data_IF_965486302394
#
_entry.id   IF_965486302394
#
_cell.length_a   1.000
_cell.length_b   1.000
_cell.length_c   1.000
_cell.angle_alpha   90.00
_cell.angle_beta   90.00
_cell.angle_gamma   90.00
#
_symmetry.space_group_name_H-M   'P 1'
#
loop_
_entity.id
_entity.type
_entity.pdbx_description
1 polymer ?
#
# COMPACT_ATOMS: atom_id res chain seq x y z
N UNK A 1 -1.56 -16.62 12.58
CA UNK A 1 -3.05 -16.65 12.17
C UNK A 1 -3.36 -15.21 11.09
N UNK A 2 -4.15 -15.79 10.58
CA UNK A 2 -4.40 -14.21 9.70
C UNK A 2 -5.96 -13.86 8.99
N UNK A 3 -6.43 -12.95 9.52
CA UNK A 3 -7.92 -12.68 8.98
C UNK A 3 -8.47 -13.23 7.99
N UNK A 4 -7.50 -12.96 6.66
CA UNK A 4 -8.20 -13.46 5.69
C UNK A 4 -8.09 -15.10 4.72
N UNK A 5 -7.91 -15.75 6.01
CA UNK A 5 -7.89 -17.10 5.61
C UNK A 5 -9.66 -17.61 5.72
N UNK A 6 -10.17 -17.97 4.25
CA UNK A 6 -11.12 -18.41 3.62
C UNK A 6 -11.72 -19.52 4.60
N UNK A 7 -11.27 -20.45 5.25
CA UNK A 7 -11.28 -21.82 5.71
C UNK A 7 -11.91 -21.78 7.26
N UNK A 8 -11.67 -21.21 7.47
CA UNK A 8 -11.95 -20.42 9.27
C UNK A 8 -13.58 -20.74 9.20
N UNK A 9 -14.19 -21.70 10.45
CA UNK A 9 -15.34 -21.27 11.28
C UNK A 9 -15.39 -19.97 10.97
N UNK A 10 -16.98 -19.46 11.12
CA UNK A 10 -17.36 -18.16 11.07
C UNK A 10 -16.78 -17.74 12.42
N UNK A 11 -17.75 -19.28 13.63
CA UNK A 11 -17.54 -18.66 15.30
C UNK A 11 -16.02 -18.45 15.81
N UNK A 12 -14.82 -18.97 14.98
CA UNK A 12 -13.56 -18.79 15.44
C UNK A 12 -13.55 -17.47 14.81
N UNK A 13 -13.59 -17.28 13.47
CA UNK A 13 -13.04 -15.63 12.76
C UNK A 13 -14.10 -14.78 13.52
N UNK A 14 -15.36 -14.52 14.07
CA UNK A 14 -15.24 -13.69 15.27
C UNK A 14 -14.95 -13.84 16.30
N UNK A 15 -14.46 -14.67 16.52
CA UNK A 15 -13.40 -14.38 18.11
C UNK A 15 -12.20 -13.86 17.78
N UNK A 16 -11.63 -13.92 16.71
CA UNK A 16 -10.34 -13.58 16.11
C UNK A 16 -10.35 -11.88 15.94
N UNK A 17 -11.52 -11.59 15.29
CA UNK A 17 -12.32 -9.92 15.05
C UNK A 17 -11.21 -9.47 16.58
N UNK A 18 -12.55 -10.40 17.51
CA UNK A 18 -12.61 -9.53 18.99
C UNK A 18 -11.60 -9.40 19.49
N UNK A 19 -10.43 -10.43 19.27
CA UNK A 19 -8.85 -10.43 19.56
C UNK A 19 -8.23 -9.47 19.32
N UNK A 20 -8.33 -9.18 17.86
CA UNK A 20 -7.89 -8.13 17.14
C UNK A 20 -7.93 -6.53 17.81
N UNK A 21 -9.96 -6.25 17.88
CA UNK A 21 -10.01 -4.98 18.39
C UNK A 21 -9.08 -4.99 20.13
N UNK A 22 -9.08 -5.99 20.83
CA UNK A 22 -8.52 -5.84 21.70
C UNK A 22 -7.14 -5.02 21.42
N UNK A 23 -6.45 -5.82 21.00
CA UNK A 23 -4.95 -6.00 20.89
C UNK A 23 -4.65 -4.11 20.27
N UNK A 24 -5.31 -3.65 19.35
CA UNK A 24 -5.45 -2.24 18.40
C UNK A 24 -5.83 -0.91 19.24
N UNK A 25 -6.96 -1.75 20.68
CA UNK A 25 -7.37 -0.76 21.25
C UNK A 25 -6.40 0.57 21.45
N UNK A 26 -5.84 0.40 22.28
CA UNK A 26 -4.51 1.25 22.93
C UNK A 26 -4.58 2.67 21.51
N UNK A 27 -4.48 1.89 20.03
CA UNK A 27 -3.56 2.49 19.10
C UNK A 27 -5.13 3.98 19.28
N UNK A 28 -6.59 3.31 19.08
CA UNK A 28 -7.67 3.75 18.88
C UNK A 28 -7.86 4.96 19.81
N UNK A 29 -7.60 4.42 21.48
CA UNK A 29 -8.18 5.30 22.57
C UNK A 29 -7.21 6.26 22.02
N UNK A 30 -5.60 6.54 21.78
CA UNK A 30 -4.79 7.20 21.72
C UNK A 30 -5.00 8.21 20.65
N UNK A 31 -5.97 7.53 19.45
CA UNK A 31 -6.41 8.70 18.09
C UNK A 31 -4.98 8.20 17.15
N UNK A 32 -4.33 7.56 17.29
CA UNK A 32 -2.78 7.04 16.35
C UNK A 32 -3.74 5.79 15.54
N UNK A 33 -4.66 5.50 15.20
CA UNK A 33 -5.12 4.59 14.74
C UNK A 33 -5.60 5.10 13.53
N UNK A 34 -4.28 5.14 11.91
CA UNK A 34 -5.05 5.57 10.82
C UNK A 34 -5.83 4.85 10.20
N UNK A 35 -6.00 3.53 9.58
CA UNK A 35 -6.66 2.64 8.89
C UNK A 35 -6.10 0.69 9.78
N UNK A 36 -6.76 0.27 9.50
CA UNK A 36 -6.46 -1.32 9.48
C UNK A 36 -6.64 -1.37 8.01
N UNK A 37 -5.25 -1.88 7.09
CA UNK A 37 -5.21 -2.46 6.28
C UNK A 37 -5.88 -4.05 5.97
N UNK A 38 -6.01 -4.44 5.35
CA UNK A 38 -6.79 -5.71 4.91
C UNK A 38 -6.34 -5.90 3.29
N UNK A 39 -5.29 -6.46 3.20
CA UNK A 39 -4.43 -6.99 2.08
C UNK A 39 -4.88 -8.69 1.75
N UNK A 40 -5.89 -8.86 0.39
CA UNK A 40 -6.07 -9.95 0.54
C UNK A 40 -5.18 -10.54 -0.60
N UNK A 41 -4.82 -12.19 -0.47
CA UNK A 41 -4.20 -12.65 -1.19
C UNK A 41 -4.60 -12.62 -3.08
N UNK A 42 -3.95 -13.48 -3.80
CA UNK A 42 -4.58 -13.84 -5.08
C UNK A 42 -5.66 -14.38 -5.65
N UNK A 43 -5.83 -15.14 -4.64
CA UNK A 43 -7.17 -16.35 -4.76
C UNK A 43 -8.10 -15.61 -3.78
N UNK A 44 -8.05 -14.59 -3.16
CA UNK A 44 -9.66 -13.80 -3.02
C UNK A 44 -9.92 -13.06 -4.36
N UNK A 45 -11.36 -13.46 -4.87
CA UNK A 45 -11.92 -12.86 -6.00
C UNK A 45 -13.06 -12.10 -5.58
N UNK A 46 -13.61 -11.29 -6.60
CA UNK A 46 -15.20 -11.09 -7.10
C UNK A 46 -16.24 -11.63 -6.73
N UNK A 47 -16.49 -13.17 -6.06
CA UNK A 47 -17.19 -13.71 -6.01
C UNK A 47 -18.37 -13.07 -4.88
N UNK A 48 -19.69 -14.05 -4.93
CA UNK A 48 -20.78 -13.28 -4.23
C UNK A 48 -19.87 -13.46 -2.48
N UNK A 49 -19.72 -14.52 -2.53
CA UNK A 49 -19.05 -14.92 -0.96
C UNK A 49 -17.80 -14.12 -0.46
N UNK A 50 -17.27 -13.40 -1.43
CA UNK A 50 -16.10 -12.77 -1.16
C UNK A 50 -16.56 -11.13 -0.68
N UNK A 51 -17.20 -10.52 -1.49
CA UNK A 51 -18.25 -9.52 -0.56
C UNK A 51 -19.01 -9.97 0.43
N UNK A 52 -19.74 -11.08 0.70
CA UNK A 52 -20.73 -11.19 1.83
C UNK A 52 -18.98 -11.51 2.88
N UNK A 53 -17.93 -11.98 2.69
CA UNK A 53 -17.05 -11.75 3.53
C UNK A 53 -16.54 -10.32 4.17
N UNK A 54 -16.36 -9.75 3.20
CA UNK A 54 -16.52 -7.95 3.62
C UNK A 54 -17.46 -7.49 4.63
N UNK A 55 -18.70 -7.61 4.20
CA UNK A 55 -19.47 -7.19 5.33
C UNK A 55 -19.42 -7.86 6.68
N UNK A 56 -18.97 -9.12 6.38
CA UNK A 56 -18.89 -9.71 7.68
C UNK A 56 -17.63 -8.84 8.72
N UNK A 57 -16.77 -8.25 8.07
CA UNK A 57 -15.64 -7.85 7.94
C UNK A 57 -15.82 -6.28 8.88
N UNK A 58 -16.78 -5.89 7.69
CA UNK A 58 -17.17 -4.52 8.68
C UNK A 58 -17.79 -4.22 9.49
N UNK A 59 -18.95 -5.41 10.09
CA UNK A 59 -19.91 -5.79 11.00
C UNK A 59 -18.93 -5.80 12.24
N UNK A 60 -17.85 -6.79 12.13
CA UNK A 60 -17.32 -6.94 13.38
C UNK A 60 -15.91 -6.12 13.70
N UNK A 61 -15.58 -5.15 12.95
CA UNK A 61 -14.74 -4.09 13.01
C UNK A 61 -15.67 -2.89 13.19
N UNK A 62 -17.11 -3.07 13.03
CA UNK A 62 -18.00 -1.83 13.60
C UNK A 62 -17.84 -0.29 12.39
N UNK A 63 -17.19 0.89 13.49
CA UNK A 63 -16.84 2.21 12.38
C UNK A 63 -15.37 2.32 12.50
N UNK A 64 -14.46 1.35 12.74
CA UNK A 64 -13.38 1.64 12.81
C UNK A 64 -12.53 1.57 11.08
N UNK A 65 -11.75 2.57 10.77
CA UNK A 65 -11.16 3.06 9.62
C UNK A 65 -10.69 1.47 9.38
N UNK A 66 -10.74 1.27 8.17
CA UNK A 66 -10.64 0.06 7.33
C UNK A 66 -10.49 0.35 5.60
N UNK A 67 -9.01 -0.39 5.18
CA UNK A 67 -8.22 0.13 3.85
C UNK A 67 -8.32 -1.44 3.37
N UNK A 68 -8.67 -2.14 1.86
CA UNK A 68 -8.88 -3.12 1.48
C UNK A 68 -8.01 -2.79 -0.05
N UNK A 69 -6.90 -3.67 -0.32
CA UNK A 69 -6.01 -3.84 -0.94
C UNK A 69 -6.25 -5.49 -1.49
N UNK A 70 -7.72 -5.41 -3.22
CA UNK A 70 -7.31 -6.63 -3.60
C UNK A 70 -6.26 -6.42 -4.27
N UNK A 71 -5.76 -8.29 -4.72
CA UNK A 71 -4.82 -8.69 -5.71
C UNK A 71 -4.95 -10.05 -6.83
N UNK A 72 -6.61 -9.47 -6.72
CA UNK A 72 -7.25 -10.86 -7.84
C UNK A 72 -7.73 -9.38 -9.39
N UNK A 73 -7.65 -9.63 -10.51
CA UNK A 73 -7.72 -8.95 -11.64
C UNK A 73 -9.28 -9.01 -11.73
N UNK A 74 -10.19 -10.20 -11.11
CA UNK A 74 -11.46 -10.32 -11.01
C UNK A 74 -12.42 -8.93 -10.76
N UNK A 75 -11.61 -8.67 -9.58
CA UNK A 75 -12.17 -6.97 -8.65
C UNK A 75 -11.78 -5.68 -9.54
N UNK A 76 -11.57 -5.45 -10.94
CA UNK A 76 -11.02 -4.59 -11.33
C UNK A 76 -11.62 -5.08 -12.79
N UNK A 77 -12.60 -5.93 -13.19
CA UNK A 77 -13.32 -6.16 -14.45
C UNK A 77 -13.99 -5.43 -14.94
N UNK A 78 -14.48 -4.43 -16.24
CA UNK A 78 -15.39 -3.52 -16.29
C UNK A 78 -16.69 -4.00 -15.89
N UNK A 79 -17.63 -3.02 -15.55
CA UNK A 79 -19.03 -3.61 -14.69
C UNK A 79 -18.94 -4.20 -12.99
N UNK A 80 -17.56 -5.09 -12.85
CA UNK A 80 -17.24 -5.41 -11.47
C UNK A 80 -16.78 -3.89 -10.75
N UNK A 81 -15.61 -3.42 -11.21
CA UNK A 81 -15.06 -2.81 -10.77
C UNK A 81 -15.84 -1.19 -10.32
N UNK A 82 -16.69 -1.05 -10.97
CA UNK A 82 -18.17 0.11 -10.53
C UNK A 82 -18.75 -0.31 -9.50
N UNK A 83 -19.28 -1.59 -9.68
CA UNK A 83 -19.67 -2.13 -8.18
C UNK A 83 -18.92 -2.15 -6.92
N UNK A 84 -17.67 -2.67 -7.03
CA UNK A 84 -16.52 -2.33 -6.01
C UNK A 84 -16.62 -1.08 -5.51
N UNK A 85 -16.44 0.08 -6.50
CA UNK A 85 -16.66 1.57 -6.05
C UNK A 85 -17.38 1.83 -4.63
N UNK A 86 -18.68 1.02 -5.38
CA UNK A 86 -20.31 1.55 -4.93
C UNK A 86 -19.78 1.08 -3.38
N UNK A 87 -19.61 -0.35 -3.77
CA UNK A 87 -19.64 -1.24 -2.35
C UNK A 87 -18.64 -1.05 -1.29
N UNK A 88 -17.71 0.01 -1.84
CA UNK A 88 -16.36 0.06 -0.77
C UNK A 88 -17.06 1.55 0.15
N UNK A 89 -17.89 2.31 -0.93
CA UNK A 89 -18.63 3.90 -0.77
C UNK A 89 -19.70 3.18 0.44
N UNK A 90 -20.66 2.31 0.12
CA UNK A 90 -21.34 1.73 1.42
C UNK A 90 -20.98 1.40 2.51
N UNK A 91 -19.72 0.49 2.53
CA UNK A 91 -19.21 0.39 3.75
C UNK A 91 -18.50 0.84 4.24
N UNK A 92 -18.33 2.15 4.06
CA UNK A 92 -16.98 3.21 4.36
C UNK A 92 -15.19 2.55 4.32
N UNK A 93 -15.34 1.69 3.12
CA UNK A 93 -13.67 1.32 3.08
C UNK A 93 -13.03 2.12 2.28
N UNK A 94 -11.94 2.25 2.40
CA UNK A 94 -10.62 3.20 1.94
C UNK A 94 -10.33 1.55 0.53
N UNK A 95 -10.94 1.57 -0.60
CA UNK A 95 -9.92 0.98 -1.46
C UNK A 95 -8.69 1.55 -2.23
N UNK A 96 -7.88 0.60 -1.70
CA UNK A 96 -6.89 0.84 -1.97
C UNK A 96 -5.85 0.61 -3.92
N UNK A 97 -5.08 1.66 -4.16
CA UNK A 97 -5.08 1.84 -5.91
C UNK A 97 -3.60 0.91 -5.26
N UNK A 98 -3.36 0.29 -6.17
CA UNK A 98 -2.01 -0.60 -6.02
C UNK A 98 -1.32 -0.51 -7.60
N UNK A 99 -0.13 0.17 -7.28
CA UNK A 99 0.87 0.04 -8.43
C UNK A 99 1.63 -1.36 -8.56
N UNK A 100 1.85 -2.11 -9.68
CA UNK A 100 2.43 -3.28 -9.50
C UNK A 100 2.59 -3.31 -11.63
N UNK A 101 3.65 -4.83 -11.98
CA UNK A 101 3.53 -4.66 -13.60
C UNK A 101 2.39 -4.60 -14.06
N UNK A 102 2.19 -4.09 -15.24
CA UNK A 102 0.79 -4.03 -15.73
C UNK A 102 0.56 -5.32 -16.84
N UNK A 103 1.71 -5.92 -17.24
CA UNK A 103 1.71 -7.26 -17.82
C UNK A 103 1.78 -8.23 -17.72
N UNK A 104 1.54 -8.63 -16.50
CA UNK A 104 1.43 -9.84 -15.93
C UNK A 104 0.10 -10.16 -15.14
N UNK A 105 -0.40 -11.53 -15.88
CA UNK A 105 -1.57 -12.36 -15.43
C UNK A 105 -1.51 -11.95 -13.96
N UNK A 106 -0.87 -11.98 -12.88
CA UNK A 106 -0.71 -11.82 -11.19
C UNK A 106 -1.11 -11.15 -10.99
N UNK A 107 -0.82 -9.50 -11.80
CA UNK A 107 -1.07 -8.29 -10.85
C UNK A 107 -2.40 -7.98 -11.26
N UNK A 108 -3.05 -6.62 -10.70
CA UNK A 108 -3.74 -5.71 -10.99
C UNK A 108 -3.33 -4.39 -11.72
N UNK A 109 -4.37 -4.07 -11.97
CA UNK A 109 -4.31 -2.46 -12.57
C UNK A 109 -4.37 -1.30 -11.68
N UNK A 110 -3.63 -0.59 -11.84
CA UNK A 110 -3.74 0.78 -11.16
C UNK A 110 -4.93 1.12 -11.49
N UNK A 111 -5.97 1.24 -10.04
CA UNK A 111 -6.84 2.65 -9.97
C UNK A 111 -7.20 3.14 -8.89
N UNK A 112 -7.11 4.50 -9.05
CA UNK A 112 -7.75 5.49 -8.25
C UNK A 112 -8.62 5.70 -8.31
N UNK A 113 -9.76 5.48 -7.03
CA UNK A 113 -10.57 6.00 -6.68
C UNK A 113 -11.08 6.62 -5.33
N UNK A 114 -11.98 7.99 -5.09
CA UNK A 114 -12.02 8.20 -3.75
C UNK A 114 -13.66 7.05 -3.42
N UNK A 115 -13.15 6.45 -2.38
CA UNK A 115 -14.13 5.51 -2.06
C UNK A 115 -14.58 5.64 -0.41
N UNK A 116 -13.98 6.18 0.35
CA UNK A 116 -13.64 6.91 1.36
C UNK A 116 -13.53 8.33 1.86
N UNK A 117 -14.29 9.42 1.90
CA UNK A 117 -13.92 11.02 2.33
C UNK A 117 -12.74 11.62 3.04
N UNK A 118 -12.15 10.63 4.07
CA UNK A 118 -11.59 10.35 4.68
C UNK A 118 -9.87 10.46 4.35
N UNK A 119 -9.80 9.13 3.34
CA UNK A 119 -8.55 8.81 3.60
C UNK A 119 -8.35 7.64 1.64
N UNK A 120 -7.67 8.49 1.09
CA UNK A 120 -7.21 7.34 -0.26
C UNK A 120 -6.51 7.19 -0.16
N UNK A 121 -5.54 5.86 -0.05
CA UNK A 121 -4.57 5.22 0.17
C UNK A 121 -4.25 4.98 -1.75
N UNK A 122 -2.64 4.67 -1.71
CA UNK A 122 -1.87 4.22 -2.69
C UNK A 122 -1.00 3.36 -2.08
N UNK A 123 -0.30 2.37 -2.80
CA UNK A 123 0.66 1.19 -2.54
C UNK A 123 1.52 0.93 -3.74
N UNK A 124 2.78 1.73 -3.65
CA UNK A 124 3.83 1.10 -5.03
C UNK A 124 4.30 0.31 -4.77
N UNK A 125 4.41 -0.70 -5.12
CA UNK A 125 5.40 -2.23 -5.09
C UNK A 125 6.84 -2.36 -5.84
N UNK A 126 6.27 -1.73 -7.02
CA UNK A 126 7.37 -1.55 -8.16
C UNK A 126 6.75 -2.03 -9.60
N UNK A 127 7.82 -1.98 -10.54
CA UNK A 127 6.77 -2.75 -11.87
C UNK A 127 8.28 -3.85 -12.57
N UNK A 128 9.09 -4.07 -11.14
CA UNK A 128 10.22 -5.13 -11.44
C UNK A 128 9.01 -6.77 -12.05
N UNK A 129 9.01 -6.40 -13.58
CA UNK A 129 8.79 -7.79 -14.56
C UNK A 129 9.33 -9.05 -13.88
N UNK A 130 10.64 -9.13 -14.34
CA UNK A 130 11.32 -10.63 -13.98
C UNK A 130 10.91 -10.90 -12.76
N UNK A 131 11.30 -10.14 -11.49
CA UNK A 131 11.28 -9.85 -10.15
C UNK A 131 9.71 -10.91 -9.78
N UNK A 132 8.59 -10.49 -10.50
CA UNK A 132 7.08 -10.98 -10.21
C UNK A 132 7.13 -11.78 -10.79
N UNK A 133 7.69 -12.58 -12.49
CA UNK A 133 7.33 -13.85 -12.99
C UNK A 133 8.48 -14.67 -11.68
N UNK A 134 9.18 -14.34 -11.11
CA UNK A 134 10.05 -15.13 -10.31
C UNK A 134 9.57 -15.70 -9.13
N UNK A 135 9.03 -17.03 -9.37
CA UNK A 135 8.85 -17.96 -7.82
C UNK A 135 9.49 -18.96 -6.68
N UNK A 136 10.94 -18.23 -7.29
CA UNK A 136 11.73 -18.44 -6.42
C UNK A 136 11.63 -18.53 -5.17
N UNK A 137 12.85 -18.89 -4.10
CA UNK A 137 12.84 -18.54 -2.53
C UNK A 137 13.05 -17.12 -2.34
N UNK A 138 13.78 -15.96 -3.26
CA UNK A 138 14.12 -14.76 -3.44
C UNK A 138 12.84 -14.24 -4.03
N UNK A 139 11.35 -14.54 -4.34
CA UNK A 139 10.48 -13.82 -5.10
C UNK A 139 10.28 -12.34 -4.24
N UNK A 140 10.72 -12.72 -2.91
CA UNK A 140 9.79 -11.10 -2.16
C UNK A 140 10.66 -9.90 -2.23
N UNK A 141 12.26 -10.55 -2.26
CA UNK A 141 13.25 -9.11 -2.20
C UNK A 141 13.28 -8.82 -3.73
N UNK A 142 13.33 -9.53 -4.90
CA UNK A 142 13.12 -9.34 -6.12
C UNK A 142 12.02 -8.99 -6.67
N UNK A 143 10.69 -8.96 -6.48
CA UNK A 143 9.76 -8.53 -6.29
C UNK A 143 9.71 -6.72 -6.60
N UNK A 144 10.20 -6.39 -5.32
CA UNK A 144 10.72 -4.88 -5.18
C UNK A 144 11.15 -4.25 -5.17
N UNK A 145 12.29 -5.05 -5.98
CA UNK A 145 13.55 -4.20 -6.35
C UNK A 145 13.11 -3.46 -7.54
N UNK A 146 12.80 -2.20 -7.08
CA UNK A 146 12.54 -1.40 -8.08
C UNK A 146 12.93 0.29 -8.22
N UNK A 147 13.27 0.72 -9.12
CA UNK A 147 13.26 2.39 -8.70
C UNK A 147 12.84 3.07 -9.58
N UNK A 148 11.41 3.76 -9.57
CA UNK A 148 10.26 4.38 -10.51
C UNK A 148 11.14 5.84 -10.63
N UNK A 149 11.08 5.96 -12.28
CA UNK A 149 11.86 7.08 -12.81
C UNK A 149 10.55 8.53 -12.69
N UNK A 150 11.45 9.19 -12.84
CA UNK A 150 10.63 10.57 -13.14
C UNK A 150 9.33 10.50 -13.46
N UNK A 151 9.33 9.73 -14.69
CA UNK A 151 8.56 9.96 -16.29
C UNK A 151 6.97 8.91 -14.82
N UNK A 152 7.35 8.60 -14.17
CA UNK A 152 5.91 7.12 -13.74
C UNK A 152 5.49 7.79 -12.43
N UNK A 153 6.54 8.58 -11.85
CA UNK A 153 5.99 9.36 -10.89
C UNK A 153 5.31 10.44 -11.07
N UNK A 154 5.43 11.23 -12.86
CA UNK A 154 4.46 12.11 -12.69
C UNK A 154 3.40 11.64 -13.32
N UNK A 155 3.12 10.19 -13.73
CA UNK A 155 1.83 9.55 -13.72
C UNK A 155 1.08 9.33 -12.66
N UNK A 156 1.67 9.10 -11.66
CA UNK A 156 0.68 9.07 -9.73
C UNK A 156 0.13 10.21 -10.17
N UNK A 157 1.67 11.61 -9.66
CA UNK A 157 0.70 13.08 -9.52
C UNK A 157 -0.07 13.45 -10.26
N UNK A 158 0.12 13.32 -11.97
CA UNK A 158 -1.07 13.28 -12.36
C UNK A 158 -2.77 12.62 -12.15
N UNK A 159 -2.34 11.24 -11.86
CA UNK A 159 -4.05 10.70 -11.62
C UNK A 159 -4.29 11.31 -9.84
N UNK A 160 -3.35 11.61 -9.31
CA UNK A 160 -3.84 12.62 -7.41
C UNK A 160 -4.54 14.00 -8.23
N UNK A 161 -3.44 14.46 -8.91
CA UNK A 161 -4.16 15.69 -9.58
C UNK A 161 -6.15 15.65 -10.23
N UNK A 162 -6.01 14.66 -10.86
CA UNK A 162 -6.99 14.08 -11.39
C UNK A 162 -8.54 13.68 -10.65
N UNK A 163 -8.22 13.16 -8.82
CA UNK A 163 -9.02 12.94 -8.25
C UNK A 163 -10.73 13.52 -7.94
N UNK A 164 -11.53 13.21 -8.89
CA UNK A 164 -13.00 13.94 -8.76
C UNK A 164 -13.52 14.49 -7.31
N UNK A 165 -12.91 13.57 -6.32
CA UNK A 165 -13.06 14.06 -5.10
C UNK A 165 -12.03 13.72 -4.10
N UNK A 166 -11.68 15.15 -3.75
CA UNK A 166 -10.60 15.07 -3.00
C UNK A 166 -10.86 14.62 -1.49
N UNK A 167 -10.05 13.66 -0.91
CA UNK A 167 -10.23 13.27 0.67
C UNK A 167 -9.38 14.16 1.51
N UNK A 168 -9.79 14.34 3.08
CA UNK A 168 -9.27 14.39 3.66
C UNK A 168 -7.56 14.14 3.97
N UNK A 169 -7.39 13.57 3.57
CA UNK A 169 -5.80 13.07 3.38
C UNK A 169 -5.59 11.73 2.49
N UNK A 170 -4.80 11.78 2.14
CA UNK A 170 -3.89 11.36 0.65
C UNK A 170 -2.73 10.50 1.34
N UNK A 171 -2.27 8.93 1.99
CA UNK A 171 -1.27 8.18 2.17
C UNK A 171 -1.24 7.27 0.81
N UNK A 172 -0.15 7.45 0.91
CA UNK A 172 1.18 7.01 -0.32
C UNK A 172 2.47 6.32 0.01
N UNK A 173 2.37 4.75 0.12
CA UNK A 173 3.45 3.90 0.95
C UNK A 173 4.16 3.28 -0.11
N UNK A 174 5.32 3.85 -0.45
CA UNK A 174 6.42 3.26 -1.33
C UNK A 174 6.68 1.54 -0.58
N UNK A 175 6.85 0.85 -1.04
CA UNK A 175 7.03 -0.40 -1.27
C UNK A 175 8.26 -1.19 -2.06
N UNK A 176 8.86 -0.57 -2.61
CA UNK A 176 9.87 -0.66 -3.43
C UNK A 176 11.28 -0.89 -2.82
N UNK A 177 11.15 -1.35 -1.56
CA UNK A 177 12.15 -1.70 -0.62
C UNK A 177 13.33 -2.40 -0.76
N UNK A 178 13.43 -2.88 -1.40
CA UNK A 178 14.57 -4.03 -1.70
C UNK A 178 15.43 -3.82 -2.30
N UNK A 179 15.93 -2.37 -2.65
CA UNK A 179 16.90 -1.83 -3.51
C UNK A 179 17.29 -0.34 -3.06
N UNK A 180 16.95 -0.01 -1.95
CA UNK A 180 16.33 1.45 -0.52
C UNK A 180 16.37 2.40 -1.75
N UNK A 181 15.58 2.35 -3.27
CA UNK A 181 14.75 3.24 -3.69
C UNK A 181 13.52 3.68 -2.82
N UNK A 182 12.79 3.07 -1.79
CA UNK A 182 11.74 3.70 -1.67
C UNK A 182 12.07 4.68 -1.22
N UNK A 183 12.47 5.31 -0.30
CA UNK A 183 12.50 6.64 0.41
C UNK A 183 13.06 7.78 -0.57
N UNK A 184 14.01 7.59 -1.38
CA UNK A 184 14.24 8.49 -2.76
C UNK A 184 13.10 8.95 -3.52
N UNK A 185 12.33 7.77 -3.74
CA UNK A 185 11.23 7.81 -4.87
C UNK A 185 9.71 8.63 -4.42
N UNK A 186 10.00 8.30 -2.77
CA UNK A 186 8.80 9.66 -2.04
C UNK A 186 9.38 10.95 -1.56
N UNK A 187 10.45 10.93 -1.36
CA UNK A 187 11.25 12.47 -1.28
C UNK A 187 10.70 12.70 -2.42
N UNK A 188 10.86 12.65 -3.96
CA UNK A 188 11.01 12.87 -4.81
C UNK A 188 9.04 12.97 -5.12
N UNK A 189 8.53 12.35 -5.48
CA UNK A 189 7.16 12.41 -5.18
C UNK A 189 6.34 13.59 -4.40
N UNK A 190 6.91 13.45 -2.97
CA UNK A 190 6.20 14.87 -2.21
C UNK A 190 6.55 15.93 -2.72
N UNK A 191 7.77 15.99 -3.24
CA UNK A 191 8.28 17.46 -3.89
C UNK A 191 7.57 18.16 -4.91
N UNK A 192 7.36 17.08 -5.77
CA UNK A 192 6.69 17.27 -7.21
C UNK A 192 5.23 17.47 -7.00
N UNK A 193 4.58 17.05 -5.66
CA UNK A 193 3.02 17.29 -5.25
C UNK A 193 3.05 18.58 -4.62
N UNK A 194 4.32 19.06 -4.08
CA UNK A 194 4.54 20.65 -3.52
C UNK A 194 4.43 20.43 -1.89
N UNK A 195 4.27 19.27 -1.37
CA UNK A 195 3.90 18.99 0.25
C UNK A 195 5.50 19.19 0.92
N UNK A 196 5.00 20.17 2.07
CA UNK A 196 6.11 20.40 2.65
C UNK A 196 5.50 19.76 3.92
N UNK A 197 6.32 19.75 4.99
CA UNK A 197 6.25 19.72 6.72
C UNK A 197 6.73 20.27 7.19
N UNK A 198 6.06 21.19 7.80
CA UNK A 198 6.26 22.17 9.36
C UNK A 198 6.88 20.87 10.42
N UNK A 199 7.81 21.03 11.14
CA UNK A 199 8.05 20.82 12.64
C UNK A 199 8.89 19.35 12.41
N UNK A 200 9.50 18.80 11.74
CA UNK A 200 10.04 17.49 11.65
C UNK A 200 11.12 17.96 12.54
N UNK A 201 11.30 16.63 13.03
CA UNK A 201 12.95 16.33 13.65
C UNK A 201 14.01 17.02 12.60
N UNK A 202 15.12 17.33 13.64
CA UNK A 202 16.13 18.22 12.50
C UNK A 202 16.30 16.27 12.22
N UNK A 203 17.38 16.55 10.75
CA UNK A 203 17.73 15.59 10.41
C UNK A 203 19.24 15.26 11.36
N UNK A 204 18.84 13.48 11.61
CA UNK A 204 20.15 13.28 12.46
C UNK A 204 21.63 13.72 11.29
N UNK A 205 22.57 14.02 12.26
CA UNK A 205 23.97 13.76 11.73
C UNK A 205 24.27 12.75 10.36
N UNK A 206 25.07 12.90 9.47
CA UNK A 206 25.34 12.28 8.45
C UNK A 206 26.05 11.07 9.63
N UNK A 207 26.18 10.07 9.55
CA UNK A 207 26.70 9.09 10.30
C UNK A 207 27.75 8.91 9.58
N UNK A 208 29.20 9.70 10.26
CA UNK A 208 30.13 9.42 9.55
C UNK A 208 30.94 7.81 9.80
N UNK A 209 30.98 7.69 8.58
CA UNK A 209 31.81 6.40 8.13
C UNK A 209 33.12 5.85 9.31
N UNK A 210 33.33 5.20 10.31
CA UNK A 210 34.82 5.56 11.26
C UNK A 210 35.53 4.44 10.48
N UNK A 211 35.17 3.83 9.66
CA UNK A 211 35.83 2.75 8.82
C UNK A 211 35.97 3.07 7.34
N UNK A 212 35.52 4.29 6.86
CA UNK A 212 36.23 5.26 5.78
C UNK A 212 37.84 5.10 5.54
N UNK A 213 38.02 4.29 5.14
CA UNK A 213 40.15 4.35 4.78
C UNK A 213 39.99 5.25 3.77
N UNK A 214 39.95 6.75 3.76
CA UNK A 214 40.12 7.10 3.03
C UNK A 214 41.98 6.88 2.36
N UNK A 215 41.81 6.31 1.34
CA UNK A 215 43.21 5.67 0.21
C UNK A 215 43.88 7.19 0.22
N UNK A 216 44.66 7.52 0.58
CA UNK A 216 45.76 8.34 0.22
C UNK A 216 46.32 8.11 -0.65
N UNK A 217 45.83 8.00 -1.69
CA UNK A 217 46.47 7.48 -2.92
C UNK A 217 47.43 8.93 -3.58
N UNK A 218 48.82 9.05 -2.87
CA UNK A 218 49.58 9.50 -3.76
C UNK A 218 49.89 10.70 -4.71
N UNK A 219 49.62 11.72 -4.19
CA UNK A 219 50.45 12.54 -4.74
C UNK A 219 51.99 12.92 -4.36
N UNK A 220 53.02 11.85 -5.03
CA UNK A 220 54.50 12.12 -4.92
C UNK A 220 54.77 12.48 -6.38
N UNK A 221 54.98 14.14 -6.73
CA UNK A 221 55.78 14.67 -7.38
C UNK A 221 56.96 13.62 -8.43
N UNK A 222 56.74 14.06 -9.90
CA UNK A 222 58.14 14.27 -10.02
C UNK A 222 57.60 15.47 -11.58
#
# INVERSE_FOLDING_TARGET
MTLHQRHQERGMLEQLFKEYRRVISPLVVSGQLKTILFQFPPYFDATVKDFDYLRLVRTWLGRLPVAVEFRNQTWYKPGIIEAVVDFCRELNFTLVAVDEPHDIPASVPFFLATTNPDLVMVRLHGRNHQGWANQGKEWRKTRTLYRYSTAELKEFQTAIENLTTQPQELTIIFNNNSGQDAAPNALQLQEMIGVTFAGLAPKSPEQLDLFWRGGLANKMLY
#
